data_IF_892199294582
#
_entry.id   IF_892199294582
#
_cell.length_a   1.000
_cell.length_b   1.000
_cell.length_c   1.000
_cell.angle_alpha   90.00
_cell.angle_beta   90.00
_cell.angle_gamma   90.00
#
_symmetry.space_group_name_H-M   'P 1'
#
loop_
_entity.id
_entity.type
_entity.pdbx_description
1 polymer ?
#
# COMPACT_ATOMS: atom_id res chain seq x y z
N UNK A 1 -6.38 11.94 31.20
CA UNK A 1 -5.75 11.72 30.41
C UNK A 1 -6.43 12.02 28.92
N UNK A 2 -5.92 12.57 28.18
CA UNK A 2 -6.74 12.35 26.70
C UNK A 2 -6.03 10.98 25.86
N UNK A 3 -5.07 10.39 26.19
CA UNK A 3 -4.96 9.33 25.34
C UNK A 3 -5.65 8.16 25.65
N UNK A 4 -6.44 8.37 26.74
CA UNK A 4 -7.49 7.37 27.60
C UNK A 4 -8.31 6.93 26.48
N UNK A 5 -8.77 7.77 25.44
CA UNK A 5 -9.80 8.08 24.38
C UNK A 5 -9.63 8.40 23.41
N UNK A 6 -8.62 8.07 22.69
CA UNK A 6 -7.83 9.23 21.74
C UNK A 6 -7.01 8.01 20.87
N UNK A 7 -7.49 7.95 19.65
CA UNK A 7 -6.36 7.26 18.77
C UNK A 7 -5.50 8.18 18.39
N UNK A 8 -4.34 7.50 18.08
CA UNK A 8 -3.71 8.43 17.25
C UNK A 8 -2.93 7.21 16.19
N UNK A 9 -2.94 7.90 15.07
CA UNK A 9 -2.02 7.63 14.03
C UNK A 9 -0.99 8.26 13.36
N UNK A 10 0.20 7.83 13.43
CA UNK A 10 1.90 8.67 12.75
C UNK A 10 1.67 7.66 11.79
N UNK A 11 2.26 8.21 10.46
CA UNK A 11 2.46 7.91 9.16
C UNK A 11 2.93 8.41 8.88
N UNK A 12 3.92 8.60 7.24
CA UNK A 12 3.85 9.36 6.09
C UNK A 12 3.18 8.98 4.99
N UNK A 13 2.62 10.14 4.12
CA UNK A 13 2.16 9.90 2.84
C UNK A 13 3.09 8.90 1.58
N UNK A 14 4.18 9.49 1.59
CA UNK A 14 5.57 8.42 1.10
C UNK A 14 6.74 8.79 1.89
N UNK A 15 7.84 8.04 1.14
CA UNK A 15 9.24 8.42 1.69
C UNK A 15 10.19 9.44 0.50
N UNK A 16 11.42 9.91 0.95
CA UNK A 16 12.38 10.39 -0.08
C UNK A 16 13.28 9.02 -0.67
N UNK A 17 14.01 8.99 -1.59
CA UNK A 17 14.97 8.45 -2.06
C UNK A 17 16.22 9.25 -2.21
N UNK A 18 17.37 8.63 -2.22
CA UNK A 18 18.92 9.39 -1.79
C UNK A 18 19.70 8.91 -2.92
N UNK A 19 19.03 8.73 -3.93
CA UNK A 19 20.16 7.58 -4.61
C UNK A 19 20.09 6.32 -3.70
N UNK A 20 19.54 5.51 -3.19
CA UNK A 20 19.52 4.27 -2.42
C UNK A 20 19.83 3.34 -3.64
N UNK A 21 19.34 3.28 -4.57
CA UNK A 21 19.30 2.05 -5.76
C UNK A 21 20.66 2.84 -6.55
N UNK A 22 20.76 3.54 -6.38
CA UNK A 22 22.27 4.23 -7.52
C UNK A 22 22.04 4.62 -8.71
N UNK A 23 20.57 4.44 -8.99
CA UNK A 23 20.08 5.12 -9.70
C UNK A 23 19.81 6.65 -10.90
N UNK A 24 20.42 7.16 -9.84
CA UNK A 24 20.69 8.84 -10.08
C UNK A 24 19.85 9.24 -9.62
N UNK A 25 18.40 8.83 -9.16
CA UNK A 25 17.26 9.47 -8.27
C UNK A 25 17.30 10.36 -7.31
N UNK A 26 16.72 11.66 -6.31
CA UNK A 26 16.70 12.52 -5.66
C UNK A 26 15.23 12.75 -5.67
N UNK A 27 14.51 12.22 -3.98
CA UNK A 27 13.21 12.87 -4.19
C UNK A 27 12.06 11.77 -4.15
N UNK A 28 11.11 12.26 -4.04
CA UNK A 28 9.59 11.34 -4.21
C UNK A 28 9.00 11.41 -5.57
N UNK A 29 8.04 10.36 -6.25
CA UNK A 29 7.01 10.60 -6.76
C UNK A 29 7.53 9.97 -8.44
N UNK A 30 8.69 9.57 -8.63
CA UNK A 30 9.35 9.00 -9.74
C UNK A 30 9.61 7.55 -9.50
N UNK A 31 9.29 6.80 -8.76
CA UNK A 31 9.28 5.30 -8.85
C UNK A 31 8.73 4.25 -7.47
N UNK A 32 8.65 3.27 -7.77
CA UNK A 32 7.70 2.88 -6.46
C UNK A 32 9.07 1.44 -5.83
N UNK A 33 10.13 2.03 -5.19
CA UNK A 33 11.46 1.65 -4.64
C UNK A 33 10.71 1.47 -3.14
N UNK A 34 11.57 0.72 -2.21
CA UNK A 34 11.30 0.64 -1.06
C UNK A 34 11.10 2.00 -0.24
N UNK A 35 12.43 2.98 -0.30
CA UNK A 35 12.75 4.05 -0.18
C UNK A 35 11.85 5.11 -0.20
N UNK A 36 11.07 4.92 -1.50
CA UNK A 36 9.50 6.19 -1.57
C UNK A 36 8.00 5.53 -1.20
N UNK A 37 8.11 4.41 -1.20
CA UNK A 37 6.65 3.54 -0.11
C UNK A 37 6.76 3.10 0.84
N UNK A 38 7.61 3.01 1.55
CA UNK A 38 7.81 1.91 2.13
C UNK A 38 7.93 2.83 3.84
N UNK A 39 6.47 3.70 4.19
CA UNK A 39 6.71 4.37 5.36
C UNK A 39 6.43 3.74 6.63
N UNK A 40 6.62 3.89 7.74
CA UNK A 40 6.64 3.77 9.50
C UNK A 40 4.45 3.76 9.62
N UNK A 41 4.08 3.05 9.77
CA UNK A 41 2.90 3.21 10.52
C UNK A 41 3.07 2.73 12.44
N UNK A 42 2.75 3.73 12.88
CA UNK A 42 2.69 3.46 14.78
C UNK A 42 1.37 4.14 15.06
N UNK A 43 0.63 3.24 15.69
CA UNK A 43 -0.86 3.32 16.40
C UNK A 43 -0.65 3.38 18.03
N UNK A 44 -1.50 4.40 18.72
CA UNK A 44 -2.10 4.31 20.03
C UNK A 44 -3.56 4.17 19.98
N UNK A 45 -3.69 2.59 20.12
CA UNK A 45 -5.64 2.93 20.37
C UNK A 45 -5.47 2.16 21.81
N UNK A 46 -6.63 2.85 22.53
CA UNK A 46 -6.97 2.49 23.54
C UNK A 46 -7.53 1.22 23.78
N UNK A 47 -7.34 0.61 24.89
CA UNK A 47 -7.34 -0.98 25.23
C UNK A 47 -6.82 -1.66 24.25
N UNK A 48 -6.48 -1.33 23.51
CA UNK A 48 -5.61 -2.56 22.20
C UNK A 48 -3.70 -2.26 23.36
N UNK A 49 -3.43 -4.15 22.88
CA UNK A 49 -2.03 -3.97 23.50
C UNK A 49 -1.44 -3.85 22.32
N UNK A 50 -0.21 -3.97 22.65
CA UNK A 50 0.96 -3.71 21.89
C UNK A 50 1.33 -4.58 21.36
N UNK A 51 1.56 -4.66 20.15
CA UNK A 51 1.98 -5.64 19.07
C UNK A 51 2.69 -5.26 17.88
N UNK A 52 3.40 -6.43 17.30
CA UNK A 52 4.06 -5.34 16.20
C UNK A 52 3.47 -6.35 14.75
N UNK A 53 3.62 -5.49 13.80
CA UNK A 53 2.69 -6.01 12.72
C UNK A 53 3.71 -6.23 11.35
N UNK A 54 3.97 -7.66 11.14
CA UNK A 54 5.07 -7.79 10.36
C UNK A 54 4.67 -8.29 9.08
N UNK A 55 3.34 -8.38 8.60
CA UNK A 55 2.80 -8.49 6.81
C UNK A 55 2.44 -7.46 7.02
N UNK A 56 2.81 -6.97 5.11
CA UNK A 56 2.20 -6.24 3.95
C UNK A 56 1.05 -5.43 4.55
N UNK A 57 1.20 -4.17 5.09
CA UNK A 57 -0.12 -3.20 4.96
C UNK A 57 0.01 -1.86 4.34
N UNK A 58 -1.14 -1.11 3.51
CA UNK A 58 -1.13 0.00 2.94
C UNK A 58 -1.83 1.19 3.98
N UNK A 59 -1.89 2.45 3.21
CA UNK A 59 -2.57 3.27 3.61
C UNK A 59 -4.45 2.81 3.20
N UNK A 60 -4.63 2.24 2.41
CA UNK A 60 -5.80 1.63 1.79
C UNK A 60 -6.66 0.70 3.04
N UNK A 61 -5.76 0.28 4.06
CA UNK A 61 -6.26 -0.67 4.91
C UNK A 61 -6.97 0.04 5.94
N UNK A 62 -6.72 1.33 6.03
CA UNK A 62 -6.73 2.26 7.61
C UNK A 62 -7.94 2.61 7.48
N UNK A 63 -8.93 2.98 6.54
CA UNK A 63 -10.49 3.30 6.41
C UNK A 63 -11.17 1.65 6.89
N UNK A 64 -10.82 0.75 6.52
CA UNK A 64 -11.34 -1.01 6.85
C UNK A 64 -10.96 -1.04 8.08
N UNK A 65 -9.89 -0.33 9.05
CA UNK A 65 -9.69 -0.53 10.36
C UNK A 65 -10.10 0.27 11.52
N UNK A 66 -10.41 1.90 10.68
CA UNK A 66 -11.04 2.45 11.65
C UNK A 66 -12.71 2.77 11.56
N UNK A 67 -13.11 2.68 10.68
CA UNK A 67 -14.99 2.91 10.19
C UNK A 67 -15.70 1.57 11.22
N UNK A 68 -15.38 0.21 11.08
CA UNK A 68 -15.87 -0.74 11.92
C UNK A 68 -15.66 -0.52 13.21
N UNK A 69 -14.31 -0.43 13.65
CA UNK A 69 -13.94 -0.09 15.13
C UNK A 69 -14.17 0.99 15.61
N UNK A 70 -13.99 2.03 15.17
CA UNK A 70 -14.50 3.54 15.91
C UNK A 70 -16.20 3.76 15.89
N UNK A 71 -16.53 3.55 14.35
CA UNK A 71 -18.12 4.05 13.85
C UNK A 71 -18.71 3.21 13.87
N UNK A 72 -18.82 2.16 14.25
CA UNK A 72 -19.92 0.86 14.17
C UNK A 72 -19.62 0.15 12.85
N UNK A 73 -19.33 1.01 11.73
CA UNK A 73 -19.86 0.73 10.70
C UNK A 73 -19.63 -1.28 10.38
N UNK A 74 -20.85 -1.08 9.78
CA UNK A 74 -21.23 -2.98 9.47
C UNK A 74 -21.00 -2.82 7.50
N UNK A 75 -21.02 -1.99 6.89
CA UNK A 75 -21.59 -1.88 5.38
C UNK A 75 -19.88 -3.27 5.33
N UNK A 76 -19.74 -3.87 4.24
CA UNK A 76 -19.50 -4.87 3.66
C UNK A 76 -17.75 -3.94 2.69
N UNK A 77 -16.12 -4.31 3.63
CA UNK A 77 -15.37 -3.78 3.12
C UNK A 77 -15.11 -2.86 1.63
N UNK A 78 -15.65 -3.78 0.81
CA UNK A 78 -15.52 -3.46 -0.58
C UNK A 78 -17.05 -2.54 -1.12
N UNK A 79 -17.66 -2.14 -0.28
CA UNK A 79 -18.83 -0.97 -0.63
C UNK A 79 -17.92 0.46 -0.28
N UNK A 80 -16.76 1.02 0.12
CA UNK A 80 -16.10 1.86 0.69
C UNK A 80 -14.40 2.03 0.50
N UNK A 81 -13.72 0.66 -0.11
CA UNK A 81 -12.55 -0.32 0.58
C UNK A 81 -12.17 -0.78 -0.39
N UNK A 82 -10.63 -1.14 -1.21
CA UNK A 82 -10.04 -2.10 -1.56
C UNK A 82 -8.95 -2.85 -0.68
N UNK A 83 -8.91 -2.11 0.67
CA UNK A 83 -8.13 -1.85 1.61
C UNK A 83 -8.41 -3.56 2.61
N UNK A 84 -7.64 -4.06 3.68
CA UNK A 84 -8.57 -5.22 4.34
C UNK A 84 -7.76 -4.14 5.98
N UNK A 85 -8.59 -4.65 6.58
CA UNK A 85 -8.51 -3.98 8.90
C UNK A 85 -6.73 -4.21 8.51
N UNK A 86 -6.39 -3.71 9.62
CA UNK A 86 -4.74 -3.70 9.92
C UNK A 86 -4.45 -5.31 10.68
N UNK A 87 -5.77 -5.68 11.68
CA UNK A 87 -6.07 -6.28 12.21
C UNK A 87 -5.94 -7.97 12.08
N UNK A 88 -6.42 -7.94 10.66
CA UNK A 88 -6.50 -9.19 9.46
C UNK A 88 -5.82 -9.90 9.12
N UNK A 89 -5.02 -10.80 9.35
CA UNK A 89 -3.41 -11.28 8.82
C UNK A 89 -4.26 -11.96 7.49
N UNK A 90 -5.26 -13.13 8.00
CA UNK A 90 -5.52 -14.08 7.19
C UNK A 90 -5.97 -13.63 5.75
N UNK A 91 -6.29 -14.00 4.68
CA UNK A 91 -6.61 -13.61 3.37
C UNK A 91 -6.18 -12.37 2.50
N UNK A 92 -4.63 -11.47 3.48
CA UNK A 92 -4.34 -10.65 2.65
C UNK A 92 -3.50 -10.73 1.81
N UNK A 93 -3.36 -10.00 0.73
CA UNK A 93 -2.67 -10.05 -0.42
C UNK A 93 -1.19 -9.76 0.37
N UNK A 94 -0.26 -10.38 -0.39
CA UNK A 94 1.09 -10.25 -0.02
C UNK A 94 2.39 -9.38 -1.39
N UNK A 95 1.11 -8.60 -1.43
CA UNK A 95 1.65 -7.54 -2.55
C UNK A 95 0.76 -6.17 -1.86
N UNK A 96 1.26 -4.68 -2.32
CA UNK A 96 0.45 -3.55 -2.86
C UNK A 96 0.32 -2.91 -3.71
N UNK A 97 -1.03 -1.91 -4.23
CA UNK A 97 -1.33 -1.19 -5.06
C UNK A 97 -0.82 0.26 -4.58
N UNK A 98 0.22 0.83 -5.49
CA UNK A 98 0.68 2.11 -5.66
C UNK A 98 0.31 3.15 -6.39
N UNK A 99 -0.07 4.32 -6.50
CA UNK A 99 -0.28 5.35 -7.72
C UNK A 99 0.70 6.32 -7.77
N UNK A 100 1.51 6.81 -8.86
CA UNK A 100 2.25 7.91 -8.81
C UNK A 100 1.68 8.90 -10.17
N UNK A 101 2.84 10.04 -10.39
CA UNK A 101 2.44 10.99 -11.15
C UNK A 101 1.95 10.55 -12.71
N UNK A 102 2.55 9.45 -13.35
CA UNK A 102 2.41 9.46 -14.72
C UNK A 102 2.34 7.55 -15.04
N UNK A 103 2.43 6.78 -13.31
CA UNK A 103 2.36 5.22 -13.60
C UNK A 103 1.79 4.77 -12.18
N UNK A 104 1.63 3.93 -12.20
CA UNK A 104 0.73 2.41 -10.78
C UNK A 104 1.61 1.71 -11.19
N UNK A 105 1.84 0.80 -10.05
CA UNK A 105 2.28 -0.06 -9.65
C UNK A 105 1.88 -1.20 -8.78
N UNK A 106 2.20 -2.58 -9.19
CA UNK A 106 1.73 -3.54 -8.15
C UNK A 106 3.60 -4.09 -8.00
N UNK A 107 3.73 -3.72 -6.07
CA UNK A 107 4.71 -3.97 -5.53
C UNK A 107 4.54 -4.79 -4.75
N UNK A 108 5.37 -6.42 -5.51
CA UNK A 108 5.01 -7.53 -4.62
C UNK A 108 6.69 -7.61 -3.92
N UNK A 109 6.76 -8.71 -2.95
CA UNK A 109 8.39 -8.77 -2.08
C UNK A 109 9.34 -9.01 -3.02
N UNK A 110 9.47 -9.52 -4.26
CA UNK A 110 10.32 -9.54 -5.00
C UNK A 110 10.53 -8.93 -6.47
N UNK A 111 9.51 -8.14 -6.83
CA UNK A 111 9.47 -7.39 -8.18
C UNK A 111 8.05 -6.54 -7.80
N UNK A 112 8.49 -5.38 -8.46
CA UNK A 112 7.14 -4.35 -8.96
C UNK A 112 7.03 -3.83 -10.34
N UNK A 113 5.73 -4.07 -10.87
CA UNK A 113 5.19 -4.70 -11.65
C UNK A 113 4.25 -2.95 -11.87
N UNK A 114 5.26 -2.04 -13.25
CA UNK A 114 4.55 -0.69 -13.59
C UNK A 114 3.49 -1.01 -14.25
N UNK A 115 2.81 -0.03 -14.34
CA UNK A 115 1.22 0.23 -15.23
C UNK A 115 1.43 1.50 -15.65
N UNK A 116 1.88 2.14 -17.24
CA UNK A 116 1.67 3.09 -17.55
C UNK A 116 0.24 3.59 -17.85
N UNK A 117 -0.47 4.62 -18.19
CA UNK A 117 -1.37 5.24 -18.97
C UNK A 117 -1.89 4.66 -20.37
N UNK A 118 -1.02 4.07 -20.77
CA UNK A 118 -1.78 3.19 -22.50
C UNK A 118 -1.90 1.43 -21.49
N UNK A 119 -1.85 1.38 -20.24
CA UNK A 119 -1.67 -0.18 -19.81
C UNK A 119 -1.16 -1.52 -20.49
N UNK A 120 0.62 -1.10 -20.66
CA UNK A 120 1.51 -1.64 -20.82
C UNK A 120 2.29 -1.23 -19.69
N UNK A 121 2.68 -2.69 -19.61
CA UNK A 121 3.63 -3.86 -18.17
C UNK A 121 4.85 -3.76 -18.63
N UNK A 122 5.89 -3.17 -17.31
CA UNK A 122 7.25 -3.13 -17.38
C UNK A 122 7.50 -3.90 -15.96
N UNK A 123 8.11 -5.09 -16.06
CA UNK A 123 9.01 -5.56 -14.57
C UNK A 123 9.93 -5.44 -14.46
N UNK A 124 10.36 -5.02 -13.30
CA UNK A 124 11.16 -4.95 -12.12
C UNK A 124 11.67 -5.35 -11.40
N UNK A 125 12.86 -5.72 -10.84
CA UNK A 125 13.13 -5.94 -9.36
C UNK A 125 13.42 -4.91 -8.36
N UNK A 126 13.84 -5.32 -7.25
CA UNK A 126 13.48 -4.21 -5.78
C UNK A 126 14.23 -3.34 -5.88
N UNK A 127 15.30 -3.36 -6.90
CA UNK A 127 16.35 -2.05 -7.61
C UNK A 127 15.97 -1.59 -8.79
N UNK A 128 14.65 -1.50 -9.14
CA UNK A 128 14.31 -0.69 -10.02
C UNK A 128 14.68 -0.99 -11.23
N UNK A 129 15.37 -2.56 -11.76
CA UNK A 129 16.23 -2.66 -12.75
C UNK A 129 14.74 -4.05 -13.19
N UNK A 130 15.34 -4.07 -14.72
CA UNK A 130 14.28 -5.06 -15.72
C UNK A 130 14.79 -6.22 -15.20
N UNK A 131 13.68 -6.92 -14.59
CA UNK A 131 13.76 -8.38 -13.95
C UNK A 131 13.14 -9.54 -15.38
N UNK A 132 13.79 -10.72 -15.38
CA UNK A 132 13.39 -11.71 -16.50
C UNK A 132 11.77 -12.53 -15.79
N UNK A 133 11.47 -12.15 -14.86
CA UNK A 133 9.97 -12.81 -14.21
C UNK A 133 8.87 -11.61 -14.88
N UNK A 134 8.13 -11.99 -15.71
CA UNK A 134 7.23 -11.21 -16.86
C UNK A 134 6.31 -11.79 -16.57
N UNK A 135 5.95 -12.96 -15.56
CA UNK A 135 4.74 -13.00 -15.18
C UNK A 135 3.63 -12.29 -14.97
N UNK A 136 2.52 -12.17 -15.49
CA UNK A 136 0.92 -11.52 -15.10
C UNK A 136 0.29 -11.74 -14.06
N UNK A 137 0.34 -11.50 -13.23
CA UNK A 137 -0.40 -12.16 -11.64
C UNK A 137 -2.08 -12.21 -12.25
N UNK A 138 -2.32 -13.06 -11.74
CA UNK A 138 -4.24 -13.11 -12.00
C UNK A 138 -4.56 -12.37 -11.65
N UNK A 139 -4.54 -11.85 -10.37
CA UNK A 139 -5.56 -10.67 -9.36
C UNK A 139 -5.00 -9.60 -10.11
N UNK A 140 -4.35 -8.97 -11.25
CA UNK A 140 -3.77 -7.67 -11.78
C UNK A 140 -4.75 -7.41 -12.28
N UNK A 141 -5.65 -7.98 -13.22
CA UNK A 141 -7.07 -7.21 -13.67
C UNK A 141 -8.30 -7.31 -12.88
N UNK A 142 -8.01 -7.78 -11.74
CA UNK A 142 -9.57 -8.03 -10.60
C UNK A 142 -9.21 -6.59 -10.16
N UNK A 143 -7.89 -6.07 -9.61
CA UNK A 143 -7.09 -4.81 -8.72
C UNK A 143 -7.94 -4.00 -9.31
N UNK A 144 -7.36 -3.75 -10.90
CA UNK A 144 -7.18 -2.94 -11.38
C UNK A 144 -8.84 -2.19 -11.79
N UNK A 145 -9.82 -3.28 -12.33
CA UNK A 145 -11.35 -3.16 -12.12
C UNK A 145 -12.54 -2.76 -10.24
N UNK A 146 -11.52 -3.23 -10.02
CA UNK A 146 -11.78 -2.59 -8.49
C UNK A 146 -11.57 -1.37 -7.86
N UNK A 147 -10.43 -0.62 -8.17
CA UNK A 147 -9.97 0.26 -7.47
C UNK A 147 -10.47 1.23 -9.04
N UNK A 148 -10.89 1.21 -10.40
CA UNK A 148 -11.67 1.91 -10.91
C UNK A 148 -13.22 2.58 -10.74
N UNK A 149 -13.77 2.11 -9.58
CA UNK A 149 -15.09 2.05 -8.77
C UNK A 149 -14.81 3.34 -8.03
N UNK A 150 -13.58 3.64 -7.57
CA UNK A 150 -13.40 4.83 -6.59
C UNK A 150 -12.00 5.80 -7.28
N UNK A 151 -12.07 5.78 -8.57
CA UNK A 151 -11.18 6.86 -9.27
C UNK A 151 -12.24 7.96 -10.31
N UNK A 152 -12.86 8.35 -10.45
CA UNK A 152 -13.56 9.21 -11.24
C UNK A 152 -12.74 10.03 -12.27
#
# INVERSE_FOLDING_TARGET
>A
NLLDNTIVVISSDHGDEFNDNKLNFWGHGGNFTDAQIKVPLVTHWPGKKPTNIEYITSHLDLVPTLLPEVLGCSNPTNDYSVGTSIWKEAGRSNWVYSTGWSRDAFVEPHRIILINAAGALEFLDKTYRPTKDRTIPPYLADVLRENSKYVK
#
